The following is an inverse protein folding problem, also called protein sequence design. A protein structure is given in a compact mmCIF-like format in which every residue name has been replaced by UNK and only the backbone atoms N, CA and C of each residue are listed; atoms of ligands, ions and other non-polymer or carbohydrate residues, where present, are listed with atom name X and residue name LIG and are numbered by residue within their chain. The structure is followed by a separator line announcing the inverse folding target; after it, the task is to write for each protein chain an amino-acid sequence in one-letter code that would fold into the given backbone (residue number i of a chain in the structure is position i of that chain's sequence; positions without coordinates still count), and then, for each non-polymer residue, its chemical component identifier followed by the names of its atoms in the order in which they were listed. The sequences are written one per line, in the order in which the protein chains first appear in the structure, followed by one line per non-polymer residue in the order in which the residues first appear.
data_IF_880970852257
#
_entry.id   IF_880970852257
#
_cell.length_a   1.000
_cell.length_b   1.000
_cell.length_c   1.000
_cell.angle_alpha   90.00
_cell.angle_beta   90.00
_cell.angle_gamma   90.00
#
_symmetry.space_group_name_H-M   'P 1'
#
loop_
_entity.id
_entity.type
_entity.pdbx_description
1 polymer ?
#
# COMPACT_ATOMS: atom_id res chain seq x y z
N UNK A 1 -18.91 16.29 13.24
CA UNK A 1 -17.61 16.29 13.99
C UNK A 1 -17.71 15.08 13.69
N UNK A 2 -17.20 14.00 12.51
CA UNK A 2 -16.27 12.07 12.71
C UNK A 2 -15.13 12.84 12.84
N UNK A 3 -14.50 13.43 13.92
CA UNK A 3 -13.29 13.71 14.35
C UNK A 3 -12.08 12.87 14.30
N UNK A 4 -12.47 11.26 14.01
CA UNK A 4 -11.47 10.44 13.90
C UNK A 4 -11.63 9.07 12.25
N UNK A 5 -11.56 9.08 11.16
CA UNK A 5 -11.83 8.37 10.79
C UNK A 5 -11.31 6.37 10.61
N UNK A 6 -10.45 6.40 10.83
CA UNK A 6 -9.98 5.41 11.44
C UNK A 6 -9.34 5.18 13.09
N UNK A 7 -9.91 4.29 14.23
CA UNK A 7 -9.55 4.35 15.52
C UNK A 7 -9.28 3.16 15.75
N UNK A 8 -8.16 3.54 16.72
CA UNK A 8 -7.21 2.31 17.11
C UNK A 8 -6.54 1.39 16.08
N UNK A 9 -5.80 0.08 16.60
CA UNK A 9 -5.35 -0.79 16.00
C UNK A 9 -5.48 -1.98 16.30
N UNK A 10 -5.04 -2.98 15.81
CA UNK A 10 -3.80 -2.97 14.67
C UNK A 10 -4.45 -2.07 12.95
N UNK A 11 -3.95 -1.91 12.41
CA UNK A 11 -3.93 -1.73 10.87
C UNK A 11 -4.10 -3.01 9.55
N UNK A 12 -4.52 -3.51 9.11
CA UNK A 12 -3.98 -4.27 7.49
C UNK A 12 -4.06 -3.52 6.59
N UNK A 13 -2.87 -3.56 5.92
CA UNK A 13 -2.40 -2.96 5.19
C UNK A 13 -2.35 -3.67 3.74
N UNK A 14 -2.92 -3.03 2.78
CA UNK A 14 -2.14 -3.54 1.24
C UNK A 14 -1.53 -2.40 0.57
N UNK A 15 -0.48 -2.90 0.27
CA UNK A 15 0.46 -1.89 -0.13
C UNK A 15 1.29 -1.81 -1.37
N UNK A 16 1.57 -1.30 -2.05
CA UNK A 16 2.15 -1.67 -3.47
C UNK A 16 3.42 -0.55 -3.90
N UNK A 17 4.07 -0.66 -4.75
CA UNK A 17 4.99 0.44 -5.19
C UNK A 17 4.90 0.76 -6.67
N UNK A 18 4.61 2.06 -6.58
CA UNK A 18 4.80 2.94 -8.02
C UNK A 18 5.73 3.58 -8.81
N UNK A 19 6.08 3.79 -9.69
CA UNK A 19 7.29 4.36 -10.66
C UNK A 19 6.57 5.92 -10.77
N UNK A 20 7.64 6.34 -9.67
CA UNK A 20 7.31 8.20 -9.95
C UNK A 20 8.55 8.61 -11.40
N UNK A 21 7.58 8.33 -12.77
CA UNK A 21 8.07 8.89 -13.62
C UNK A 21 7.53 10.25 -14.41
N UNK A 22 6.24 10.29 -13.50
CA UNK A 22 5.65 11.59 -13.94
C UNK A 22 6.32 12.41 -12.76
N UNK A 23 6.24 14.05 -12.69
CA UNK A 23 5.94 14.37 -11.45
C UNK A 23 4.87 14.24 -10.81
N UNK A 24 5.27 14.69 -8.89
CA UNK A 24 4.53 14.10 -7.82
C UNK A 24 3.11 14.50 -8.38
N UNK A 25 2.36 15.40 -8.93
CA UNK A 25 1.29 16.21 -9.04
C UNK A 25 0.39 15.16 -10.03
N UNK A 26 1.21 14.59 -11.28
CA UNK A 26 0.56 13.85 -12.00
C UNK A 26 0.61 12.27 -11.62
N UNK A 27 1.64 11.75 -11.21
CA UNK A 27 1.47 10.21 -10.58
C UNK A 27 0.24 10.15 -9.30
N UNK A 28 0.09 11.41 -8.81
CA UNK A 28 -1.14 11.34 -7.41
C UNK A 28 -2.58 11.43 -8.18
N UNK A 29 -2.49 12.21 -8.98
CA UNK A 29 -3.84 12.30 -10.07
C UNK A 29 -4.40 10.92 -10.74
N UNK A 30 -3.28 10.74 -11.34
CA UNK A 30 -3.25 9.40 -12.40
C UNK A 30 -3.55 8.23 -11.36
N UNK A 31 -3.18 7.91 -10.12
CA UNK A 31 -3.42 6.77 -8.63
C UNK A 31 -4.91 6.90 -8.88
N UNK A 32 -5.36 8.38 -8.30
CA UNK A 32 -6.81 8.80 -7.73
C UNK A 32 -8.03 8.19 -8.95
N UNK A 33 -7.51 8.76 -10.20
CA UNK A 33 -8.44 8.27 -11.44
C UNK A 33 -8.76 7.02 -11.78
N UNK A 34 -6.80 6.32 -11.45
CA UNK A 34 -7.17 4.70 -11.96
C UNK A 34 -7.74 3.73 -11.07
N UNK A 35 -8.02 4.20 -9.84
CA UNK A 35 -8.42 3.91 -7.99
C UNK A 35 -9.98 4.20 -8.34
N UNK A 36 -10.55 5.05 -8.30
CA UNK A 36 -11.93 5.15 -8.97
C UNK A 36 -12.79 4.26 -10.66
N UNK A 37 -11.35 3.64 -11.02
CA UNK A 37 -11.50 3.17 -12.24
C UNK A 37 -12.10 1.47 -12.10
N UNK A 38 -11.59 1.51 -10.97
CA UNK A 38 -11.69 -0.26 -9.97
C UNK A 38 -12.59 -0.79 -10.54
N UNK A 39 -12.69 -1.88 -10.34
CA UNK A 39 -14.18 -3.06 -10.72
C UNK A 39 -14.48 -2.98 -9.00
N UNK A 40 -13.24 -3.20 -8.11
CA UNK A 40 -13.55 -2.88 -6.54
C UNK A 40 -13.53 -1.47 -6.58
N UNK A 41 -15.01 -1.29 -5.93
CA UNK A 41 -15.73 0.25 -5.80
C UNK A 41 -14.63 1.01 -4.65
N UNK A 42 -13.85 2.08 -5.21
CA UNK A 42 -13.59 3.06 -4.20
C UNK A 42 -14.17 4.37 -4.13
N UNK A 43 -14.70 4.97 -2.95
CA UNK A 43 -14.92 6.27 -2.94
C UNK A 43 -14.11 7.28 -2.17
N UNK A 44 -14.20 8.44 -2.85
CA UNK A 44 -13.27 9.52 -1.62
C UNK A 44 -14.28 10.23 -0.91
N UNK A 45 -13.96 10.51 0.43
CA UNK A 45 -14.54 10.92 1.27
C UNK A 45 -13.86 12.25 1.53
N UNK A 46 -12.96 12.74 1.17
CA UNK A 46 -12.16 14.40 1.01
C UNK A 46 -13.27 14.61 -0.05
N UNK A 47 -13.42 16.24 0.05
CA UNK A 47 -14.19 17.19 -0.66
C UNK A 47 -12.33 17.99 -1.43
N UNK A 48 -11.50 18.54 -0.53
CA UNK A 48 -10.36 19.24 -0.96
C UNK A 48 -9.26 18.42 -1.53
N UNK A 49 -9.09 17.17 -2.64
CA UNK A 49 -8.33 16.44 -2.77
C UNK A 49 -7.27 17.37 -3.48
N UNK A 50 -7.43 18.40 -4.50
CA UNK A 50 -6.57 18.85 -4.92
C UNK A 50 -5.69 19.78 -4.11
N UNK A 51 -6.57 20.07 -2.91
CA UNK A 51 -5.45 20.87 -2.25
C UNK A 51 -4.46 19.95 -1.28
N UNK A 52 -5.20 18.75 -1.09
CA UNK A 52 -3.91 17.13 -0.63
C UNK A 52 -2.80 17.33 -1.42
N UNK A 53 -3.69 16.71 -2.53
CA UNK A 53 -2.20 16.76 -3.59
C UNK A 53 -1.14 18.16 -3.94
N UNK A 54 -1.92 19.29 -3.68
CA UNK A 54 -0.77 20.71 -3.73
C UNK A 54 0.28 20.51 -2.57
N UNK A 55 -0.21 20.13 -0.79
CA UNK A 55 0.21 19.96 0.14
C UNK A 55 1.25 18.72 -0.25
N UNK A 56 0.97 17.83 -0.74
CA UNK A 56 1.70 16.36 -0.81
C UNK A 56 3.10 16.99 -2.14
N UNK A 57 2.54 17.50 -3.26
CA UNK A 57 3.76 18.11 -3.82
C UNK A 57 4.57 18.95 -3.28
N UNK A 58 4.22 19.86 -2.46
CA UNK A 58 4.88 20.74 -1.86
C UNK A 58 6.17 20.39 -0.57
N UNK A 59 5.09 18.94 0.13
CA UNK A 59 6.13 18.21 1.49
C UNK A 59 6.12 18.97 2.47
N UNK A 60 6.95 19.00 3.57
CA UNK A 60 6.70 19.60 4.66
C UNK A 60 8.40 18.78 5.11
N UNK A 61 8.86 19.91 5.69
CA UNK A 61 10.51 19.86 6.16
C UNK A 61 10.84 18.03 7.51
N UNK A 62 11.40 17.51 7.35
CA UNK A 62 11.67 16.69 8.01
C UNK A 62 12.06 16.71 9.81
N UNK A 63 12.54 18.31 9.85
CA UNK A 63 13.37 18.98 10.89
C UNK A 63 12.59 20.59 10.39
N UNK A 64 12.25 20.37 11.46
CA UNK A 64 10.77 22.05 11.46
C UNK A 64 12.11 23.17 12.08
N UNK A 65 12.71 22.63 12.90
CA UNK A 65 14.14 23.60 13.06
C UNK A 65 15.35 24.16 11.92
N UNK A 66 15.44 23.14 11.04
CA UNK A 66 16.32 22.47 9.94
C UNK A 66 15.26 23.17 8.74
N UNK A 67 15.80 24.08 7.63
CA UNK A 67 15.24 24.54 6.44
C UNK A 67 16.00 24.10 5.52
N UNK A 68 17.05 23.10 6.10
CA UNK A 68 17.81 21.77 4.76
C UNK A 68 17.65 21.23 5.07
N UNK A 69 16.87 20.02 5.96
CA UNK A 69 16.47 19.15 6.32
C UNK A 69 15.63 18.44 4.69
N UNK A 70 15.81 17.28 4.57
CA UNK A 70 14.90 16.50 3.25
C UNK A 70 13.63 17.08 3.60
N UNK A 71 12.57 16.77 2.19
CA UNK A 71 11.37 17.14 2.44
C UNK A 71 10.40 15.88 2.43
N UNK A 72 10.02 15.66 3.27
CA UNK A 72 8.65 14.82 3.69
C UNK A 72 7.24 14.95 2.75
N UNK A 73 6.99 14.27 1.43
CA UNK A 73 6.09 13.81 0.64
C UNK A 73 4.90 12.72 1.12
N UNK A 74 3.83 13.28 1.32
CA UNK A 74 3.04 12.40 1.93
C UNK A 74 1.48 13.31 1.64
N UNK A 75 0.86 11.73 1.48
CA UNK A 75 -0.98 12.21 0.89
C UNK A 75 -1.54 11.32 1.84
N UNK A 76 -2.53 11.99 2.79
CA UNK A 76 -3.47 10.55 3.25
C UNK A 76 -4.67 11.00 2.33
N UNK A 77 -5.27 10.07 1.98
CA UNK A 77 -6.68 10.11 1.69
C UNK A 77 -7.69 9.54 2.44
N UNK A 78 -8.98 9.63 2.89
CA UNK A 78 -10.31 9.28 3.77
C UNK A 78 -11.04 8.72 2.65
N UNK A 79 -11.47 7.44 2.26
CA UNK A 79 -11.46 6.41 1.29
C UNK A 79 -12.48 5.61 2.23
N UNK A 80 -13.68 5.18 1.30
CA UNK A 80 -14.49 3.36 1.57
C UNK A 80 -13.98 2.99 0.31
N UNK A 81 -14.31 1.30 0.59
CA UNK A 81 -13.65 0.21 -0.31
C UNK A 81 -14.37 -0.63 -0.15
N UNK A 82 -15.18 -1.07 -0.80
CA UNK A 82 -15.98 -2.39 -1.40
C UNK A 82 -14.93 -3.74 -1.25
N UNK A 83 -14.49 -4.05 -0.16
CA UNK A 83 -13.24 -5.13 0.16
C UNK A 83 -14.19 -6.13 1.41
N UNK A 84 -14.38 -7.51 0.83
CA UNK A 84 -15.36 -8.24 1.60
C UNK A 84 -16.38 -6.98 2.81
N UNK A 85 -17.11 -6.54 2.20
CA UNK A 85 -18.15 -5.10 2.55
C UNK A 85 -17.71 -3.89 2.52
N UNK A 86 -18.77 -3.27 2.53
CA UNK A 86 -18.09 -1.94 2.71
C UNK A 86 -17.32 -1.68 3.76
N UNK A 87 -15.45 -0.82 3.57
CA UNK A 87 -15.12 -0.34 5.15
C UNK A 87 -14.52 0.59 4.64
N UNK A 88 -14.24 1.44 5.61
CA UNK A 88 -13.35 2.69 5.51
C UNK A 88 -12.14 2.31 6.01
N UNK A 89 -11.34 3.43 5.09
CA UNK A 89 -9.43 2.96 4.97
C UNK A 89 -9.06 4.52 4.74
N UNK A 90 -7.69 4.68 5.23
CA UNK A 90 -7.19 5.42 4.73
C UNK A 90 -6.13 5.00 3.72
N UNK A 91 -5.92 5.89 2.20
CA UNK A 91 -5.19 5.71 1.16
C UNK A 91 -3.49 6.69 2.00
N UNK A 92 -2.63 6.50 2.47
CA UNK A 92 -1.43 6.86 2.34
C UNK A 92 -0.80 6.97 0.99
N UNK A 93 -0.01 7.88 0.43
CA UNK A 93 0.64 7.80 -0.70
C UNK A 93 2.03 8.71 -0.43
N UNK A 94 3.00 8.06 -0.59
CA UNK A 94 4.50 8.23 0.33
C UNK A 94 5.63 8.53 -0.88
N UNK A 95 6.26 9.66 -0.96
CA UNK A 95 7.03 9.49 -1.71
C UNK A 95 8.41 8.68 -1.35
N UNK A 96 8.97 7.57 -1.84
CA UNK A 96 10.09 6.68 -0.85
C UNK A 96 11.24 7.49 -1.31
N UNK A 97 11.56 7.44 -2.71
CA UNK A 97 12.81 8.03 -3.20
C UNK A 97 12.92 8.76 -4.51
N UNK A 98 13.40 8.92 -5.17
CA UNK A 98 13.48 9.60 -6.51
C UNK A 98 12.61 8.96 -7.84
N UNK A 99 12.42 7.76 -7.44
CA UNK A 99 11.24 7.02 -8.67
C UNK A 99 10.86 5.90 -7.99
N UNK A 100 10.70 5.77 -6.78
CA UNK A 100 9.50 5.02 -5.91
C UNK A 100 8.24 5.63 -4.99
N UNK A 101 7.09 5.40 -5.42
CA UNK A 101 5.85 5.74 -4.52
C UNK A 101 5.90 4.63 -3.95
N UNK A 102 5.06 4.61 -2.42
CA UNK A 102 4.58 4.02 -1.96
C UNK A 102 3.18 4.09 -2.00
N UNK A 103 1.96 3.30 -2.34
CA UNK A 103 0.65 3.36 -1.84
C UNK A 103 0.28 2.37 -1.48
N UNK A 104 -0.50 2.65 -0.05
CA UNK A 104 -0.61 2.19 0.79
C UNK A 104 -1.88 2.20 1.66
N UNK A 105 -2.72 1.22 1.67
CA UNK A 105 -4.12 1.17 1.88
C UNK A 105 -4.23 0.87 3.46
N UNK A 106 -4.90 1.59 4.37
CA UNK A 106 -4.94 1.23 5.86
C UNK A 106 -6.52 1.05 6.37
N UNK A 107 -6.70 -0.70 6.29
CA UNK A 107 -7.91 -0.82 7.05
C UNK A 107 -7.65 -0.77 8.38
N UNK A 108 -9.18 -1.15 9.05
CA UNK A 108 -8.86 -1.77 10.43
C UNK A 108 -8.69 -3.29 10.50
N UNK A 109 -7.70 -3.53 11.19
CA UNK A 109 -7.23 -4.97 11.08
C UNK A 109 -7.20 -5.95 12.13
N UNK A 110 -8.63 -5.35 13.27
CA UNK A 110 -8.47 -6.74 14.31
C UNK A 110 -9.68 -7.45 13.66
N UNK A 111 -10.15 -8.47 14.30
CA UNK A 111 -10.91 -9.59 14.01
C UNK A 111 -12.39 -9.50 14.43
N UNK A 112 -12.34 -8.23 15.87
CA UNK A 112 -13.13 -7.87 16.04
C UNK A 112 -14.22 -6.36 15.71
N UNK A 113 -15.31 -6.69 15.50
CA UNK A 113 -16.24 -5.22 15.14
C UNK A 113 -15.80 -3.90 16.11
N UNK A 114 -15.81 -2.98 15.88
CA UNK A 114 -15.71 -1.77 16.51
C UNK A 114 -16.85 -0.65 15.97
N UNK A 115 -18.30 -0.84 16.58
CA UNK A 115 -19.57 -0.13 16.29
C UNK A 115 -19.33 1.11 16.83
N UNK A 116 -18.78 1.54 18.15
CA UNK A 116 -18.49 2.88 18.30
C UNK A 116 -18.01 4.01 16.79
N UNK A 117 -16.93 3.15 16.21
CA UNK A 117 -16.46 4.04 15.41
C UNK A 117 -16.81 3.85 13.97
N UNK A 118 -17.66 3.05 13.81
CA UNK A 118 -18.07 2.34 12.55
C UNK A 118 -17.62 1.40 11.99
N UNK A 119 -16.35 0.62 12.88
CA UNK A 119 -15.14 -0.32 12.23
C UNK A 119 -15.68 -2.00 12.14
N UNK A 120 -15.63 -2.31 10.82
CA UNK A 120 -15.97 -4.03 11.10
C UNK A 120 -14.48 -4.82 11.06
N UNK A 121 -14.71 -5.69 11.88
CA UNK A 121 -12.92 -6.02 12.10
C UNK A 121 -13.03 -7.09 10.20
N UNK A 122 -11.94 -8.17 10.61
CA UNK A 122 -11.44 -9.05 9.32
C UNK A 122 -11.60 -10.03 10.15
N UNK A 123 -12.32 -10.98 9.39
CA UNK A 123 -11.77 -12.64 10.11
C UNK A 123 -11.30 -13.22 8.41
N UNK A 124 -10.62 -14.10 8.64
CA UNK A 124 -9.63 -14.85 7.66
C UNK A 124 -10.08 -15.05 6.43
N UNK A 125 -11.81 -15.73 6.59
CA UNK A 125 -12.47 -15.43 5.35
C UNK A 125 -12.65 -14.42 4.46
N UNK A 126 -11.98 -13.52 5.23
CA UNK A 126 -12.01 -11.76 4.18
C UNK A 126 -11.09 -11.34 3.69
N UNK A 127 -9.62 -12.12 4.32
CA UNK A 127 -8.73 -12.22 2.87
C UNK A 127 -9.03 -12.61 1.85
N UNK A 128 -9.76 -13.05 1.00
CA UNK A 128 -9.79 -13.33 -0.19
C UNK A 128 -10.31 -12.29 -0.88
N UNK A 129 -10.76 -11.28 -0.29
CA UNK A 129 -11.10 -10.35 -0.92
C UNK A 129 -10.11 -9.13 -1.33
N UNK A 130 -8.97 -9.55 -0.19
CA UNK A 130 -8.10 -8.19 -0.18
C UNK A 130 -6.92 -9.07 -0.51
N UNK A 131 -7.11 -10.14 -1.46
CA UNK A 131 -6.07 -10.60 -2.45
C UNK A 131 -6.43 -10.45 -3.54
N UNK A 132 -7.74 -10.45 -3.87
CA UNK A 132 -8.59 -9.75 -4.57
C UNK A 132 -8.49 -8.69 -5.26
N UNK A 133 -8.66 -6.94 -4.28
CA UNK A 133 -7.81 -6.27 -4.81
C UNK A 133 -6.64 -5.93 -4.71
N UNK A 134 -5.61 -6.54 -4.38
CA UNK A 134 -4.01 -6.61 -4.77
C UNK A 134 -3.99 -6.93 -5.73
N UNK A 135 -4.49 -7.95 -6.48
CA UNK A 135 -4.57 -8.84 -7.81
C UNK A 135 -5.15 -7.74 -8.67
N UNK A 136 -6.05 -6.99 -8.76
CA UNK A 136 -7.01 -6.23 -9.45
C UNK A 136 -5.75 -4.39 -9.28
N UNK A 137 -5.42 -4.22 -8.29
CA UNK A 137 -4.48 -3.51 -8.42
C UNK A 137 -3.16 -3.45 -9.45
N UNK A 138 -2.62 -4.64 -9.34
CA UNK A 138 -2.07 -5.12 -10.24
C UNK A 138 -1.56 -5.09 -11.36
N UNK A 139 -3.36 -5.53 -11.70
CA UNK A 139 -3.89 -5.44 -12.69
C UNK A 139 -4.07 -3.61 -13.67
N UNK A 140 -4.05 -2.98 -12.92
CA UNK A 140 -4.34 -1.56 -12.92
C UNK A 140 -3.44 -1.03 -13.53
N UNK A 141 -1.97 -1.13 -12.32
CA UNK A 141 -0.99 -0.10 -12.27
C UNK A 141 0.20 -0.91 -12.93
N UNK A 142 0.37 -2.18 -12.69
CA UNK A 142 1.50 -3.30 -13.32
C UNK A 142 2.77 -2.75 -12.38
N UNK A 143 2.55 -2.83 -11.03
CA UNK A 143 3.73 -2.37 -10.16
C UNK A 143 4.31 -3.14 -9.72
N UNK A 144 5.73 -2.95 -9.21
CA UNK A 144 6.47 -4.05 -9.47
C UNK A 144 6.67 -4.96 -8.03
N UNK A 145 5.88 -4.45 -7.10
CA UNK A 145 6.07 -5.42 -5.74
C UNK A 145 4.62 -4.83 -5.24
N UNK A 146 4.19 -6.02 -4.70
CA UNK A 146 2.86 -5.07 -3.50
C UNK A 146 2.90 -6.60 -2.53
N UNK A 147 1.83 -5.84 -1.48
CA UNK A 147 1.53 -7.11 -0.10
C UNK A 147 0.54 -6.49 0.64
N UNK A 148 -0.23 -7.56 1.50
CA UNK A 148 -1.02 -7.34 2.27
C UNK A 148 -0.73 -7.90 3.82
N UNK A 149 -0.43 -7.27 4.92
CA UNK A 149 0.31 -7.24 5.94
C UNK A 149 -0.72 -6.48 7.36
N UNK A 150 -0.01 -6.99 8.73
CA UNK A 150 -1.14 -6.57 9.75
C UNK A 150 0.39 -5.14 9.79
N UNK A 151 0.24 -4.19 10.16
CA UNK A 151 1.30 -2.77 10.80
C UNK A 151 2.83 -3.42 9.87
N UNK A 152 2.90 -3.38 8.95
CA UNK A 152 3.59 -3.25 7.66
C UNK A 152 3.29 -2.96 6.38
N UNK A 153 4.49 -2.42 5.78
CA UNK A 153 3.89 -2.19 4.61
C UNK A 153 5.29 -3.11 3.53
N UNK A 154 4.78 -2.75 2.26
CA UNK A 154 5.81 -3.01 1.25
C UNK A 154 7.30 -2.51 0.78
N UNK A 155 7.40 -1.18 1.79
CA UNK A 155 8.81 -0.69 1.82
C UNK A 155 9.70 -1.36 2.83
N UNK A 156 8.92 -2.56 3.60
CA UNK A 156 10.09 -3.16 4.31
C UNK A 156 10.70 -4.32 3.44
N UNK A 157 10.30 -4.61 1.95
CA UNK A 157 10.93 -5.36 1.00
C UNK A 157 12.57 -5.00 0.61
N UNK A 158 12.69 -3.48 0.86
CA UNK A 158 14.45 -2.83 0.68
C UNK A 158 15.28 -3.18 1.66
N UNK A 159 14.65 -3.58 2.98
CA UNK A 159 15.22 -4.27 4.68
C UNK A 159 16.42 -2.92 4.61
N UNK A 160 15.41 -1.69 5.11
CA UNK A 160 16.25 -0.62 4.94
C UNK A 160 15.63 0.41 5.72
N UNK A 161 16.22 0.70 7.10
CA UNK A 161 15.53 1.76 7.85
C UNK A 161 15.67 3.29 7.66
N UNK A 162 16.38 3.75 6.39
CA UNK A 162 16.16 5.15 6.30
C UNK A 162 14.96 6.42 6.51
N UNK A 163 15.07 7.01 6.92
CA UNK A 163 13.95 8.21 6.45
C UNK A 163 13.71 8.36 5.14
N UNK A 164 12.33 8.17 4.96
CA UNK A 164 11.62 8.80 3.91
C UNK A 164 11.57 10.50 3.09
N UNK A 165 11.84 10.58 1.99
CA UNK A 165 12.61 10.04 0.73
C UNK A 165 14.23 9.92 1.06
N UNK A 166 14.42 8.58 0.95
CA UNK A 166 15.65 8.10 0.50
C UNK A 166 16.36 7.45 -1.00
N UNK A 167 17.29 7.11 -1.29
CA UNK A 167 17.68 6.56 -2.65
C UNK A 167 18.41 5.19 -2.02
N UNK A 168 17.92 4.77 -0.64
CA UNK A 168 17.48 3.60 -0.63
C UNK A 168 16.41 2.80 -1.13
N UNK A 169 15.60 3.82 -0.96
CA UNK A 169 13.97 2.84 -1.60
C UNK A 169 14.49 2.56 -3.24
N UNK A 170 15.21 3.19 -3.83
CA UNK A 170 15.16 3.44 -4.78
C UNK A 170 14.79 1.92 -5.57
N UNK A 171 14.15 0.98 -6.62
CA UNK A 171 13.68 0.28 -7.33
C UNK A 171 15.29 -0.72 -7.55
N UNK A 172 16.79 0.23 -7.98
CA UNK A 172 17.55 -1.09 -8.35
C UNK A 172 17.70 -1.27 -6.97
N UNK A 173 17.65 -1.04 -5.74
CA UNK A 173 18.14 -2.06 -4.27
C UNK A 173 16.86 -3.00 -4.23
N UNK A 174 15.71 -2.84 -4.54
CA UNK A 174 14.60 -3.84 -4.44
C UNK A 174 15.14 -5.23 -5.47
N UNK A 175 15.44 -6.20 -4.80
CA UNK A 175 15.66 -7.46 -5.43
C UNK A 175 14.62 -8.51 -5.25
N UNK A 176 14.42 -9.54 -6.21
CA UNK A 176 13.47 -10.73 -6.14
C UNK A 176 14.10 -11.54 -5.36
N UNK A 177 15.29 -11.77 -4.45
CA UNK A 177 16.10 -12.55 -3.67
C UNK A 177 15.45 -11.64 -2.34
N UNK A 178 15.35 -10.44 -2.27
CA UNK A 178 15.17 -9.47 -0.92
C UNK A 178 13.53 -9.75 -0.50
N UNK A 179 12.75 -10.31 -1.58
CA UNK A 179 11.54 -10.00 -2.07
C UNK A 179 10.85 -11.80 -0.86
N UNK A 180 11.84 -13.04 -1.39
CA UNK A 180 11.97 -14.15 -1.03
C UNK A 180 12.10 -14.28 0.40
N UNK A 181 13.17 -13.21 0.77
CA UNK A 181 14.18 -13.15 2.33
C UNK A 181 13.21 -12.79 3.64
N UNK A 182 12.77 -11.44 2.86
CA UNK A 182 11.39 -10.70 3.39
C UNK A 182 10.36 -10.84 3.24
N UNK A 183 9.46 -11.87 3.11
CA UNK A 183 8.04 -12.49 3.37
C UNK A 183 7.71 -12.80 4.39
N UNK A 184 8.47 -12.49 5.60
CA UNK A 184 7.86 -13.28 6.91
C UNK A 184 6.93 -11.59 7.19
N UNK A 185 5.53 -11.78 7.72
CA UNK A 185 5.05 -10.74 8.07
C UNK A 185 4.10 -10.39 7.44
N UNK A 186 3.89 -10.68 5.70
CA UNK A 186 2.83 -10.58 4.85
C UNK A 186 1.92 -12.10 4.81
N UNK A 187 1.09 -11.58 4.89
CA UNK A 187 -0.22 -13.30 4.46
C UNK A 187 -0.20 -13.00 2.99
N UNK A 188 0.35 -11.93 2.32
CA UNK A 188 0.09 -11.69 0.50
C UNK A 188 0.95 -11.14 0.16
N UNK A 189 1.74 -10.88 -0.95
CA UNK A 189 3.15 -10.52 -1.70
C UNK A 189 2.47 -11.21 -2.96
N UNK A 190 2.72 -9.50 -3.77
CA UNK A 190 2.88 -9.86 -5.61
C UNK A 190 3.73 -9.32 -5.81
N UNK A 191 4.73 -10.21 -6.79
CA UNK A 191 5.81 -9.64 -7.25
C UNK A 191 5.89 -9.36 -8.91
N UNK A 192 6.31 -9.07 -9.69
CA UNK A 192 6.43 -8.84 -11.05
C UNK A 192 7.53 -8.89 -11.52
N UNK A 193 8.15 -10.39 -12.25
CA UNK A 193 8.64 -11.39 -13.03
C UNK A 193 8.85 -10.22 -14.37
N UNK A 194 8.41 -9.19 -14.69
CA UNK A 194 9.24 -8.57 -15.89
C UNK A 194 9.76 -7.75 -15.29
N UNK A 195 9.81 -7.00 -14.09
CA UNK A 195 10.75 -6.46 -13.37
C UNK A 195 12.23 -7.21 -12.76
N UNK A 196 11.69 -8.42 -12.40
CA UNK A 196 12.99 -9.29 -12.32
C UNK A 196 12.29 -10.83 -12.37
N UNK A 197 12.89 -11.77 -12.25
CA UNK A 197 12.87 -13.06 -12.53
C UNK A 197 12.95 -13.74 -10.96
N UNK A 198 12.06 -14.32 -10.35
CA UNK A 198 12.37 -15.34 -9.03
C UNK A 198 13.02 -16.68 -9.22
N UNK A 199 14.46 -16.60 -8.67
CA UNK A 199 14.96 -17.60 -8.62
C UNK A 199 14.79 -18.55 -8.71
N UNK A 200 14.02 -19.07 -7.30
CA UNK A 200 12.86 -20.06 -7.63
C UNK A 200 11.67 -19.55 -7.04
N UNK A 201 10.40 -20.09 -8.22
CA UNK A 201 9.23 -19.85 -7.46
C UNK A 201 8.76 -20.56 -5.90
N UNK A 202 8.44 -19.91 -4.70
CA UNK A 202 7.81 -21.31 -3.98
C UNK A 202 6.84 -22.04 -4.26
N UNK A 203 6.83 -23.19 -3.30
CA UNK A 203 5.62 -24.42 -3.86
C UNK A 203 3.98 -23.65 -3.69
N UNK A 204 3.54 -22.88 -2.92
CA UNK A 204 2.51 -22.22 -2.65
C UNK A 204 1.98 -21.19 -3.74
N UNK A 205 3.04 -20.65 -4.93
CA UNK A 205 2.87 -19.70 -5.54
C UNK A 205 1.47 -19.81 -6.56
N UNK A 206 1.01 -18.82 -7.33
CA UNK A 206 0.70 -18.85 -8.12
C UNK A 206 0.40 -17.62 -8.81
N UNK A 207 0.56 -17.97 -10.56
CA UNK A 207 0.65 -16.94 -11.18
C UNK A 207 -0.44 -16.38 -12.04
N UNK A 208 -0.65 -14.71 -11.99
CA UNK A 208 -1.62 -14.54 -12.44
C UNK A 208 -1.73 -13.72 -13.67
N UNK A 209 -2.48 -13.12 -14.43
CA UNK A 209 -2.58 -13.42 -15.88
C UNK A 209 -1.49 -12.20 -16.73
N UNK A 210 -0.67 -11.65 -16.42
CA UNK A 210 0.78 -10.99 -16.54
C UNK A 210 1.71 -11.50 -15.97
N UNK A 211 2.98 -11.04 -15.92
CA UNK A 211 4.52 -11.35 -15.35
C UNK A 211 4.22 -11.40 -14.10
N UNK A 212 3.16 -11.33 -13.05
CA UNK A 212 2.80 -11.96 -11.74
C UNK A 212 2.83 -12.60 -10.88
N UNK A 213 3.30 -13.06 -9.96
CA UNK A 213 3.52 -14.28 -9.02
C UNK A 213 3.53 -13.69 -7.65
N UNK A 214 1.52 -14.24 -7.53
CA UNK A 214 1.07 -14.44 -5.93
C UNK A 214 2.12 -15.71 -4.95
N UNK A 215 2.57 -15.14 -3.98
CA UNK A 215 2.95 -15.73 -3.03
C UNK A 215 1.49 -16.07 -1.59
N UNK A 216 1.33 -16.58 -1.62
CA UNK A 216 0.07 -16.59 -0.23
C UNK A 216 0.95 -17.52 0.92
N UNK A 217 0.92 -17.04 2.38
CA UNK A 217 1.49 -17.57 3.68
C UNK A 217 0.40 -18.44 3.98
N UNK A 218 0.21 -19.38 4.36
CA UNK A 218 -0.20 -20.27 5.17
C UNK A 218 -0.57 -20.09 6.18
N UNK A 219 -0.02 -19.28 7.32
CA UNK A 219 -0.18 -18.92 8.40
C UNK A 219 -1.62 -18.33 8.52
N UNK A 220 -2.16 -18.74 9.52
CA UNK A 220 -3.35 -18.37 10.07
C UNK A 220 -3.64 -16.98 10.26
N UNK A 221 -4.70 -16.21 9.65
CA UNK A 221 -4.88 -14.70 10.42
C UNK A 221 -5.40 -15.44 11.73
N UNK A 222 -4.11 -15.28 12.55
CA UNK A 222 -4.44 -15.18 14.67
C UNK A 222 -4.10 -13.99 15.17
N UNK A 223 -4.82 -13.71 15.84
CA UNK A 223 -4.62 -13.03 17.35
C UNK A 223 -3.92 -11.46 17.54
N UNK A 224 -5.38 -10.62 16.52
CA UNK A 224 -5.69 -9.09 16.80
C UNK A 224 -6.75 -8.79 16.72
#
# INVERSE_FOLDING_TARGET
MDKIWLQGGPFLEVSFLLELEAGKKEAARSLIRELSALSTAISFADEDIDELIAAFVEGYPSDEENPKSPRIHSLLLRIKVDVAGLRKAILQVEQLSTNALLANFWFYGSQFDDPAHNQRGIKTENLEGFERLLIELYASFNFKAGGISIEQDISDLFNCEATSPSEHYRFENLSPEAFLLNSAGFYSLLWNEGYGKLSKAPSLSKRTGRSGVLLSSSASYSEF
#
